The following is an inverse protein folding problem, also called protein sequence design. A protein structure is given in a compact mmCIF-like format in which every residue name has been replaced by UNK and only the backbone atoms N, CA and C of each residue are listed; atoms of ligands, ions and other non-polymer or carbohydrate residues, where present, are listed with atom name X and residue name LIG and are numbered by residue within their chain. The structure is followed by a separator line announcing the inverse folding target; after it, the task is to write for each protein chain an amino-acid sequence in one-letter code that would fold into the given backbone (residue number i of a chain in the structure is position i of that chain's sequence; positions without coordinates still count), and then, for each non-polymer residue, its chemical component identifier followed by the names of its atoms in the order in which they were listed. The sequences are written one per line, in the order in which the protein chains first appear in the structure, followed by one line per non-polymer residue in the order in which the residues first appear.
data_IF_997251254142
#
_entry.id   IF_997251254142
#
_cell.length_a   1.000
_cell.length_b   1.000
_cell.length_c   1.000
_cell.angle_alpha   90.00
_cell.angle_beta   90.00
_cell.angle_gamma   90.00
#
_symmetry.space_group_name_H-M   'P 1'
#
loop_
_entity.id
_entity.type
_entity.pdbx_description
1 polymer ?
#
# COMPACT_ATOMS: atom_id res chain seq x y z
N UNK A 1 1.91 -3.14 9.18
CA UNK A 1 1.49 -3.64 10.53
C UNK A 1 1.82 -2.42 11.65
N UNK A 2 3.15 -2.76 11.72
CA UNK A 2 3.57 -1.93 13.43
C UNK A 2 3.58 -0.49 13.47
N UNK A 3 3.78 0.24 11.95
CA UNK A 3 3.48 1.89 11.97
C UNK A 3 2.66 1.93 12.06
N UNK A 4 1.43 1.57 11.44
CA UNK A 4 -0.49 2.11 11.71
C UNK A 4 -0.88 1.61 13.50
N UNK A 5 -0.04 0.13 13.87
CA UNK A 5 -0.32 0.14 15.70
C UNK A 5 0.21 1.17 16.35
N UNK A 6 1.41 1.89 15.85
CA UNK A 6 2.08 3.12 16.51
C UNK A 6 1.42 4.41 16.78
N UNK A 7 0.91 4.72 15.35
CA UNK A 7 -0.03 5.51 15.05
C UNK A 7 -1.46 5.64 15.63
N UNK A 8 -2.16 4.58 16.32
CA UNK A 8 -2.98 4.58 17.24
C UNK A 8 -2.59 4.36 18.57
N UNK A 9 -1.34 4.14 19.08
CA UNK A 9 -1.36 4.39 20.27
C UNK A 9 -1.42 5.49 21.13
N UNK A 10 -1.45 6.90 20.02
CA UNK A 10 -1.95 8.13 20.17
C UNK A 10 -2.73 8.07 20.36
N UNK A 11 -4.05 7.80 20.99
CA UNK A 11 -5.42 7.45 20.95
C UNK A 11 -6.05 7.28 19.47
N UNK A 12 -5.53 7.23 18.76
CA UNK A 12 -5.73 7.42 16.88
C UNK A 12 -6.00 8.41 16.30
N UNK A 13 -5.68 9.67 16.75
CA UNK A 13 -5.49 11.04 16.95
C UNK A 13 -5.12 11.32 15.25
N UNK A 14 -4.94 10.71 14.07
CA UNK A 14 -4.55 10.27 12.93
C UNK A 14 -5.03 9.52 12.00
N UNK A 15 -6.32 9.84 11.91
CA UNK A 15 -7.31 9.30 11.11
C UNK A 15 -7.09 9.52 9.69
N UNK A 16 -6.46 10.40 8.96
CA UNK A 16 -5.89 10.76 7.61
C UNK A 16 -4.86 10.25 7.51
N UNK A 17 -3.57 10.39 8.17
CA UNK A 17 -2.31 9.49 8.22
C UNK A 17 -2.92 8.18 7.93
N UNK A 18 -3.76 7.48 9.03
CA UNK A 18 -3.83 5.83 8.65
C UNK A 18 -4.53 5.66 7.53
N UNK A 19 -5.52 6.74 6.67
CA UNK A 19 -6.30 6.30 5.90
C UNK A 19 -5.06 6.36 4.47
N UNK A 20 -3.68 7.16 4.36
CA UNK A 20 -3.01 7.31 3.63
C UNK A 20 -1.90 6.04 3.73
N UNK A 21 -1.41 5.33 4.81
CA UNK A 21 -0.68 4.21 5.02
C UNK A 21 -1.77 3.33 4.91
N UNK A 22 -3.06 3.26 4.49
CA UNK A 22 -3.73 2.15 4.45
C UNK A 22 -3.83 1.83 3.09
N UNK A 23 -4.26 2.55 2.54
CA UNK A 23 -3.94 2.71 1.11
C UNK A 23 -2.64 2.51 0.23
N UNK A 24 -1.44 2.70 0.80
CA UNK A 24 -0.24 2.21 0.40
C UNK A 24 -0.49 0.69 0.69
N UNK A 25 -0.80 0.12 1.79
CA UNK A 25 -1.01 -1.05 2.24
C UNK A 25 -1.80 -1.90 1.47
N UNK A 26 -2.79 -1.80 0.78
CA UNK A 26 -3.74 -2.23 0.04
C UNK A 26 -3.00 -2.22 -1.34
N UNK A 27 -2.70 -1.05 -1.60
CA UNK A 27 -2.21 -1.39 -3.08
C UNK A 27 -0.82 -2.34 -3.11
N UNK A 28 0.02 -2.67 -2.11
CA UNK A 28 0.82 -3.13 -2.19
C UNK A 28 0.43 -4.74 -1.96
N UNK A 29 -1.00 -4.90 -1.30
CA UNK A 29 -1.47 -6.87 -1.16
C UNK A 29 -1.86 -6.39 -1.87
N UNK A 30 -2.46 -5.84 -2.63
CA UNK A 30 -3.38 -6.29 -4.55
C UNK A 30 -2.00 -6.27 -5.32
N UNK A 31 -0.84 -6.19 -5.29
CA UNK A 31 0.00 -6.38 -6.40
C UNK A 31 0.68 -7.81 -6.12
N UNK A 32 0.90 -7.83 -4.78
CA UNK A 32 1.37 -9.64 -4.24
C UNK A 32 0.32 -10.49 -4.54
N UNK A 33 -1.07 -10.00 -4.16
CA UNK A 33 -2.02 -11.13 -4.62
C UNK A 33 -1.92 -11.34 -5.82
N UNK A 34 -2.33 -10.57 -7.03
CA UNK A 34 -1.90 -10.38 -8.14
C UNK A 34 -1.21 -10.99 -9.24
N UNK A 35 0.37 -10.79 -8.51
CA UNK A 35 1.29 -11.36 -9.31
C UNK A 35 1.90 -12.69 -8.83
N UNK A 36 1.18 -13.23 -7.51
CA UNK A 36 1.57 -14.79 -7.21
C UNK A 36 -0.13 -15.84 -7.89
N UNK A 37 -1.32 -14.94 -8.39
CA UNK A 37 -1.60 -15.70 -8.70
C UNK A 37 -1.96 -15.46 -10.31
N UNK A 38 -0.81 -14.54 -10.89
CA UNK A 38 -0.80 -14.91 -12.31
C UNK A 38 0.33 -15.43 -12.32
N UNK A 39 1.15 -16.17 -11.69
CA UNK A 39 2.56 -16.80 -11.63
C UNK A 39 3.49 -16.87 -13.15
N UNK A 40 3.86 -15.61 -13.85
CA UNK A 40 4.12 -15.50 -14.95
C UNK A 40 5.13 -14.59 -14.79
N UNK A 41 6.58 -14.67 -14.88
CA UNK A 41 7.87 -14.24 -14.71
C UNK A 41 7.80 -12.91 -15.73
N UNK A 42 6.91 -12.67 -16.68
CA UNK A 42 6.91 -11.52 -17.62
C UNK A 42 6.43 -10.45 -16.37
N UNK A 43 4.88 -10.53 -15.39
CA UNK A 43 4.88 -9.80 -14.80
C UNK A 43 5.62 -9.39 -13.57
N UNK A 44 6.45 -9.82 -13.03
CA UNK A 44 7.84 -9.90 -11.77
C UNK A 44 8.60 -8.79 -12.86
N UNK A 45 9.10 -8.97 -13.49
CA UNK A 45 10.07 -8.11 -14.62
C UNK A 45 9.67 -7.07 -14.72
N UNK A 46 7.95 -6.89 -15.11
CA UNK A 46 7.38 -5.85 -15.45
C UNK A 46 7.52 -5.35 -13.79
N UNK A 47 7.75 -5.50 -13.17
CA UNK A 47 6.91 -5.29 -11.85
C UNK A 47 8.12 -4.62 -11.26
N UNK A 48 9.03 -5.08 -11.48
CA UNK A 48 10.53 -4.48 -11.08
C UNK A 48 11.29 -3.83 -12.02
N UNK A 49 11.03 -3.78 -13.06
CA UNK A 49 11.69 -2.37 -14.36
C UNK A 49 10.76 -1.49 -14.32
N UNK A 50 9.45 -1.40 -13.96
CA UNK A 50 8.61 -0.27 -13.86
C UNK A 50 8.77 0.43 -12.56
N UNK A 51 9.13 -0.47 -11.55
CA UNK A 51 9.59 0.52 -10.27
C UNK A 51 11.17 1.06 -10.20
N UNK A 52 12.12 0.96 -11.37
CA UNK A 52 13.68 0.84 -11.47
C UNK A 52 13.36 2.26 -12.44
N UNK A 53 12.64 2.59 -13.25
CA UNK A 53 12.32 3.62 -14.13
C UNK A 53 13.01 5.05 -13.89
N UNK A 54 12.07 5.12 -12.66
CA UNK A 54 12.76 6.61 -11.52
C UNK A 54 14.21 6.58 -11.18
N UNK A 55 14.51 5.68 -10.70
CA UNK A 55 16.11 5.52 -10.69
C UNK A 55 16.76 6.05 -11.46
N UNK A 56 17.12 5.29 -12.93
CA UNK A 56 17.88 5.40 -13.71
C UNK A 56 17.65 6.97 -13.97
N UNK A 57 16.40 8.03 -14.36
CA UNK A 57 15.99 9.03 -14.46
C UNK A 57 16.68 9.93 -13.03
N UNK A 58 16.71 9.28 -11.88
CA UNK A 58 17.72 10.19 -11.20
C UNK A 58 19.31 10.17 -10.91
N UNK A 59 19.56 9.32 -11.61
CA UNK A 59 20.92 8.49 -11.85
C UNK A 59 21.55 9.45 -12.99
N UNK A 60 20.36 9.41 -14.38
CA UNK A 60 20.94 10.30 -15.44
C UNK A 60 20.81 12.40 -14.93
N UNK A 61 20.14 12.30 -14.00
CA UNK A 61 20.08 13.57 -13.47
C UNK A 61 21.35 13.88 -13.11
N UNK A 62 21.97 13.21 -12.32
CA UNK A 62 22.82 13.27 -11.05
C UNK A 62 24.48 13.22 -11.72
N UNK A 63 24.08 12.33 -12.75
CA UNK A 63 25.58 12.26 -13.67
C UNK A 63 25.70 13.41 -14.79
N UNK A 64 24.66 14.66 -15.74
CA UNK A 64 24.42 15.53 -15.64
C UNK A 64 24.96 16.78 -14.98
N UNK A 65 24.22 16.61 -13.86
CA UNK A 65 25.02 17.32 -13.03
C UNK A 65 26.59 17.52 -12.87
N UNK A 66 26.88 16.40 -12.46
CA UNK A 66 28.35 16.22 -12.20
C UNK A 66 28.83 16.60 -13.87
N UNK A 67 28.82 16.27 -14.63
CA UNK A 67 29.32 16.93 -16.01
C UNK A 67 29.51 18.30 -15.98
N UNK A 68 28.31 18.87 -15.69
CA UNK A 68 27.88 20.63 -15.79
C UNK A 68 28.96 21.04 -14.74
N UNK A 69 29.49 20.21 -13.88
CA UNK A 69 30.72 20.96 -12.89
C UNK A 69 31.89 20.39 -13.23
N UNK A 70 32.57 20.17 -14.64
CA UNK A 70 34.09 19.53 -14.41
C UNK A 70 34.27 18.28 -14.27
N UNK A 71 33.39 17.40 -14.28
CA UNK A 71 33.06 16.18 -13.63
C UNK A 71 33.64 16.47 -11.76
N UNK A 72 33.36 17.15 -11.28
CA UNK A 72 33.35 17.58 -9.65
C UNK A 72 31.89 16.48 -8.80
N UNK A 73 32.32 15.32 -8.90
CA UNK A 73 31.19 14.34 -7.91
C UNK A 73 31.53 14.92 -6.16
N UNK A 74 30.32 15.20 -5.78
CA UNK A 74 30.27 15.24 -4.76
C UNK A 74 29.85 14.56 -3.41
N UNK A 75 30.13 14.42 -2.70
CA UNK A 75 29.80 13.23 -1.81
C UNK A 75 28.46 12.59 -1.70
N UNK A 76 27.81 13.41 -1.44
CA UNK A 76 26.20 12.94 -1.68
C UNK A 76 25.79 12.22 -3.12
N UNK A 77 26.21 12.75 -4.05
CA UNK A 77 25.84 11.85 -5.37
C UNK A 77 26.58 10.72 -5.88
N UNK A 78 27.96 10.26 -5.19
CA UNK A 78 28.88 9.07 -4.99
C UNK A 78 27.81 8.28 -3.82
N UNK A 79 27.17 8.83 -2.95
CA UNK A 79 26.59 7.64 -1.94
C UNK A 79 24.61 7.60 -2.94
N UNK A 80 24.24 8.45 -3.25
CA UNK A 80 23.36 8.38 -4.24
C UNK A 80 23.36 7.39 -5.20
N UNK A 81 24.45 7.68 -6.18
CA UNK A 81 24.43 6.37 -7.43
C UNK A 81 25.18 5.11 -7.04
N UNK A 82 25.68 5.10 -5.54
CA UNK A 82 26.27 4.07 -5.05
C UNK A 82 24.57 2.83 -4.52
N UNK A 83 23.76 3.77 -4.15
CA UNK A 83 22.52 3.52 -3.67
C UNK A 83 21.66 2.67 -5.27
N UNK A 84 21.60 3.72 -5.75
CA UNK A 84 20.88 3.17 -7.20
C UNK A 84 21.58 1.78 -7.62
N UNK A 85 22.63 2.30 -8.11
CA UNK A 85 23.65 1.00 -8.45
C UNK A 85 23.16 -0.78 -7.69
N UNK A 86 23.17 -0.73 -6.37
CA UNK A 86 22.59 -1.42 -5.81
C UNK A 86 21.77 -2.03 -5.84
N UNK A 87 20.26 -1.39 -6.21
CA UNK A 87 19.01 -1.65 -5.73
C UNK A 87 19.26 -2.03 -7.71
N UNK A 88 19.35 -1.52 -8.65
CA UNK A 88 19.39 -1.93 -9.73
C UNK A 88 20.12 -3.73 -9.95
N UNK A 89 21.16 -3.75 -9.46
CA UNK A 89 22.18 -5.23 -9.74
C UNK A 89 21.14 -6.14 -8.59
N UNK A 90 20.95 -5.72 -8.00
CA UNK A 90 19.49 -6.60 -7.05
C UNK A 90 18.36 -7.89 -7.86
N UNK A 91 18.08 -6.95 -8.96
CA UNK A 91 16.71 -7.36 -9.95
C UNK A 91 17.34 -8.20 -10.83
N UNK A 92 18.14 -8.14 -11.16
CA UNK A 92 19.09 -8.76 -12.66
C UNK A 92 19.08 -8.65 -13.71
N UNK A 93 17.87 -7.26 -13.81
CA UNK A 93 17.62 -6.69 -14.79
C UNK A 93 18.53 -6.07 -15.60
N UNK A 94 18.44 -5.61 -16.83
CA UNK A 94 19.50 -4.62 -17.67
C UNK A 94 18.85 -3.40 -17.48
N UNK A 95 19.44 -2.46 -18.01
CA UNK A 95 18.92 -1.18 -17.89
C UNK A 95 17.88 -1.15 -19.34
N UNK A 96 18.34 -1.77 -20.62
CA UNK A 96 17.66 -2.01 -21.77
C UNK A 96 15.99 -2.43 -21.26
N UNK A 97 16.46 -3.70 -20.44
CA UNK A 97 15.72 -4.61 -19.66
C UNK A 97 14.30 -3.30 -19.14
N UNK A 98 14.73 -2.74 -18.38
CA UNK A 98 14.44 -1.83 -17.17
C UNK A 98 13.78 -0.65 -18.05
N UNK A 99 14.25 -0.20 -19.13
CA UNK A 99 13.77 1.20 -20.28
C UNK A 99 12.31 0.08 -20.87
N UNK A 100 12.78 -0.59 -21.63
CA UNK A 100 11.70 -1.40 -22.45
C UNK A 100 10.38 -2.09 -21.36
N UNK A 101 10.77 -1.93 -19.84
CA UNK A 101 9.58 -2.74 -19.33
C UNK A 101 8.21 -2.10 -19.49
N UNK A 102 6.86 -3.15 -20.12
CA UNK A 102 5.74 -2.22 -19.90
C UNK A 102 5.75 -1.99 -18.21
N UNK A 103 4.86 -0.63 -18.43
CA UNK A 103 4.24 -0.50 -17.35
C UNK A 103 2.94 -1.79 -16.96
N UNK A 104 2.28 -1.90 -15.46
CA UNK A 104 1.51 -2.81 -15.08
C UNK A 104 0.14 -2.35 -14.94
N UNK A 105 -0.72 -3.04 -15.26
CA UNK A 105 -1.92 -3.08 -15.01
C UNK A 105 -2.42 -1.99 -13.87
N UNK A 106 -3.50 -1.38 -14.16
CA UNK A 106 -3.92 -0.43 -12.75
C UNK A 106 -4.38 -1.18 -11.93
N UNK A 107 -4.28 -0.90 -10.66
CA UNK A 107 -4.95 -1.13 -9.56
C UNK A 107 -6.39 -1.86 -9.38
N UNK A 108 -7.19 -1.19 -10.30
CA UNK A 108 -8.57 -1.72 -10.70
C UNK A 108 -8.42 -2.72 -11.14
N UNK A 109 -7.94 -2.83 -12.61
CA UNK A 109 -8.07 -4.09 -13.20
C UNK A 109 -6.91 -5.33 -12.83
N UNK A 110 -6.06 -5.18 -11.50
CA UNK A 110 -5.80 -6.46 -10.73
C UNK A 110 -6.36 -6.87 -9.89
N UNK A 111 -7.78 -5.89 -9.65
CA UNK A 111 -8.56 -6.32 -8.71
C UNK A 111 -9.95 -7.29 -9.63
N UNK A 112 -9.86 -6.47 -11.12
CA UNK A 112 -11.12 -7.14 -11.75
C UNK A 112 -10.31 -8.57 -11.94
N UNK A 113 -9.05 -8.42 -12.15
CA UNK A 113 -8.51 -9.76 -13.03
C UNK A 113 -8.29 -10.77 -11.79
N UNK A 114 -8.52 -10.91 -10.30
CA UNK A 114 -8.45 -11.62 -8.92
C UNK A 114 -10.09 -11.80 -9.07
N UNK A 115 -10.51 -11.33 -9.25
CA UNK A 115 -12.44 -11.29 -8.68
C UNK A 115 -12.53 -10.90 -7.70
N UNK A 116 -11.51 -9.63 -7.69
CA UNK A 116 -12.16 -9.07 -5.64
C UNK A 116 -13.58 -7.80 -6.16
N UNK A 117 -14.50 -7.89 -5.54
CA UNK A 117 -15.53 -7.06 -5.49
C UNK A 117 -15.03 -5.93 -5.43
N UNK A 118 -15.90 -5.09 -6.69
CA UNK A 118 -15.62 -3.42 -7.07
C UNK A 118 -15.62 -2.49 -5.58
N UNK A 119 -16.41 -2.56 -5.06
CA UNK A 119 -16.77 -2.48 -3.63
C UNK A 119 -15.11 -2.02 -3.06
N UNK A 120 -14.39 -2.99 -2.59
CA UNK A 120 -12.78 -3.54 -2.14
C UNK A 120 -12.38 -2.02 -2.66
N UNK A 121 -12.34 -1.99 -4.42
CA UNK A 121 -11.77 -0.73 -4.51
C UNK A 121 -12.50 0.79 -4.55
N UNK A 122 -13.32 1.04 -4.43
CA UNK A 122 -14.21 2.20 -3.97
C UNK A 122 -13.40 2.50 -2.87
N UNK A 123 -13.90 1.88 -1.94
CA UNK A 123 -13.60 1.58 -0.90
C UNK A 123 -12.21 1.83 0.07
N UNK A 124 -11.44 0.89 -0.27
CA UNK A 124 -9.72 1.23 -0.06
C UNK A 124 -8.61 2.02 -0.89
N UNK A 125 -9.31 2.49 -2.36
CA UNK A 125 -8.43 2.99 -3.14
C UNK A 125 -9.24 3.74 -3.44
N UNK A 126 -10.38 4.39 -4.06
CA UNK A 126 -10.70 5.65 -4.11
C UNK A 126 -11.30 6.20 -2.90
N UNK A 127 -11.61 5.95 -2.25
CA UNK A 127 -11.97 6.65 -0.91
C UNK A 127 -11.10 7.50 0.03
N UNK A 128 -10.29 6.01 0.24
CA UNK A 128 -8.81 6.18 0.54
C UNK A 128 -7.84 7.40 0.16
N UNK A 129 -7.86 7.29 -1.18
CA UNK A 129 -7.16 8.35 -1.78
C UNK A 129 -7.70 9.72 -1.52
N UNK A 130 -8.76 10.12 -1.02
CA UNK A 130 -9.38 11.96 -1.05
C UNK A 130 -8.09 12.29 -0.16
N UNK A 131 -7.50 11.59 1.16
CA UNK A 131 -6.34 12.02 1.99
C UNK A 131 -5.19 12.01 1.61
N UNK A 132 -4.85 11.61 0.22
CA UNK A 132 -3.35 11.88 -0.49
C UNK A 132 -3.74 12.59 -1.57
N UNK A 133 -4.40 13.00 -2.09
CA UNK A 133 -4.94 14.14 -2.94
C UNK A 133 -5.41 14.99 -2.49
N UNK A 134 -5.78 15.40 -1.16
CA UNK A 134 -5.92 16.70 -0.42
C UNK A 134 -7.82 17.26 -1.15
N UNK A 135 -8.72 16.09 -1.34
CA UNK A 135 -9.74 16.78 -2.44
C UNK A 135 -10.84 17.34 -1.62
N UNK A 136 -11.75 18.24 -2.11
CA UNK A 136 -12.50 18.50 -1.20
C UNK A 136 -13.29 17.96 -0.32
N UNK A 137 -13.77 16.61 -0.59
CA UNK A 137 -13.96 15.82 0.77
C UNK A 137 -13.04 15.32 2.03
N UNK A 138 -11.77 15.37 1.46
CA UNK A 138 -11.20 15.22 3.06
C UNK A 138 -10.73 16.34 3.39
N UNK A 139 -10.89 17.85 2.90
CA UNK A 139 -10.47 19.14 3.20
C UNK A 139 -11.76 19.29 4.22
N UNK A 140 -13.45 19.13 3.83
CA UNK A 140 -14.41 19.05 4.19
C UNK A 140 -14.37 18.12 5.93
N UNK A 141 -13.77 17.03 5.67
CA UNK A 141 -14.17 15.85 7.19
C UNK A 141 -13.01 16.33 7.53
N UNK A 142 -11.51 16.30 7.21
CA UNK A 142 -10.66 16.59 8.54
C UNK A 142 -9.71 18.09 8.71
N UNK A 143 -10.64 18.93 7.87
CA UNK A 143 -10.05 20.25 8.14
C UNK A 143 -11.53 21.55 8.16
N UNK A 144 -12.49 21.22 8.06
CA UNK A 144 -13.54 21.95 8.77
C UNK A 144 -15.07 21.68 9.06
N UNK A 145 -15.18 22.45 10.07
CA UNK A 145 -16.58 22.05 10.83
C UNK A 145 -17.81 23.44 10.00
N UNK A 146 -18.90 23.21 10.40
CA UNK A 146 -19.87 24.03 9.97
C UNK A 146 -20.38 24.84 11.18
N UNK A 147 -20.46 26.04 11.43
CA UNK A 147 -20.68 26.98 12.03
C UNK A 147 -21.99 27.42 11.50
N UNK A 148 -23.11 27.92 11.89
CA UNK A 148 -24.13 28.63 11.28
C UNK A 148 -24.25 29.00 10.01
N UNK A 149 -23.79 27.86 9.07
CA UNK A 149 -24.21 28.14 7.72
C UNK A 149 -22.82 28.21 7.24
N UNK A 150 -21.95 28.52 8.21
CA UNK A 150 -20.41 28.76 7.46
C UNK A 150 -19.80 27.72 7.34
N UNK A 151 -18.93 27.99 7.08
CA UNK A 151 -17.10 26.94 6.84
C UNK A 151 -16.25 27.19 7.57
N UNK A 152 -15.96 26.49 8.74
CA UNK A 152 -14.44 27.42 9.95
C UNK A 152 -13.72 26.03 9.84
N UNK A 153 -12.30 26.44 9.98
CA UNK A 153 -11.51 25.81 9.71
C UNK A 153 -11.21 25.13 11.52
N UNK A 154 -10.99 23.53 11.32
CA UNK A 154 -10.54 22.96 12.47
C UNK A 154 -9.78 22.60 12.73
N UNK A 155 -9.32 21.86 14.29
CA UNK A 155 -7.98 21.16 14.34
C UNK A 155 -7.80 19.81 13.95
N UNK A 156 -6.78 18.92 13.59
CA UNK A 156 -6.63 17.69 13.19
C UNK A 156 -6.81 16.79 14.02
N UNK A 157 -8.00 16.28 14.66
CA UNK A 157 -8.24 15.48 15.44
C UNK A 157 -9.14 13.99 15.09
N UNK A 158 -8.95 14.07 14.18
CA UNK A 158 -9.82 12.80 13.58
C UNK A 158 -8.97 11.16 14.08
N UNK A 159 -9.90 10.39 14.40
CA UNK A 159 -10.38 9.45 15.06
C UNK A 159 -10.57 8.26 13.88
N UNK A 160 -8.87 7.42 14.08
CA UNK A 160 -9.03 6.31 13.03
C UNK A 160 -10.32 5.58 13.59
N UNK A 161 -11.14 5.19 12.32
CA UNK A 161 -12.81 4.21 13.20
C UNK A 161 -11.66 2.73 12.98
N UNK A 162 -12.00 1.79 14.07
CA UNK A 162 -11.97 0.54 14.20
C UNK A 162 -12.04 -0.16 12.78
N UNK A 163 -13.07 -0.57 12.26
CA UNK A 163 -13.15 -1.08 10.92
C UNK A 163 -12.56 -0.65 9.64
N UNK A 164 -11.20 0.32 9.95
CA UNK A 164 -10.12 0.99 9.18
C UNK A 164 -8.97 0.16 9.07
N UNK A 165 -8.96 -0.20 10.46
CA UNK A 165 -8.03 -1.40 11.10
C UNK A 165 -8.23 -2.97 10.70
N UNK A 166 -9.40 -3.08 10.47
CA UNK A 166 -9.45 -4.47 10.68
C UNK A 166 -9.98 -5.13 9.05
N UNK A 167 -10.26 -3.75 8.14
CA UNK A 167 -10.23 -4.39 6.77
C UNK A 167 -8.90 -4.24 6.11
N UNK A 168 -7.52 -3.42 6.73
CA UNK A 168 -6.58 -3.51 5.94
C UNK A 168 -5.90 -4.75 6.60
N UNK A 169 -6.28 -5.35 7.84
CA UNK A 169 -5.24 -6.41 8.62
C UNK A 169 -5.75 -7.85 8.05
N UNK A 170 -7.35 -7.89 7.05
CA UNK A 170 -7.47 -8.95 6.25
C UNK A 170 -6.98 -9.07 4.87
N UNK A 171 -7.01 -7.90 4.36
CA UNK A 171 -6.19 -7.68 3.00
C UNK A 171 -4.85 -8.21 3.20
N UNK A 172 -4.36 -7.99 4.42
CA UNK A 172 -2.68 -8.45 4.16
C UNK A 172 -2.90 -10.02 4.27
N UNK A 173 -3.85 -10.15 5.18
CA UNK A 173 -2.88 -11.66 5.64
C UNK A 173 -3.70 -12.39 4.26
N UNK A 174 -4.55 -12.05 3.52
CA UNK A 174 -5.13 -12.44 2.03
C UNK A 174 -3.65 -13.05 1.19
N UNK A 175 -2.94 -11.57 1.22
CA UNK A 175 -1.68 -11.29 0.83
C UNK A 175 -0.87 -12.54 1.28
N UNK A 176 -0.48 -12.21 2.16
CA UNK A 176 0.35 -13.26 2.86
C UNK A 176 0.03 -14.93 2.26
N UNK A 177 -0.75 -15.36 2.74
CA UNK A 177 -1.88 -16.51 2.50
C UNK A 177 -1.86 -16.92 0.68
N UNK A 178 -1.87 -15.91 -0.19
CA UNK A 178 -1.41 -16.20 -1.72
C UNK A 178 0.14 -16.29 -1.71
N UNK A 179 0.79 -15.40 -1.17
CA UNK A 179 2.72 -15.61 -1.52
C UNK A 179 2.80 -16.70 -0.80
N UNK A 180 2.36 -17.53 0.54
CA UNK A 180 3.04 -18.21 1.15
C UNK A 180 2.52 -19.95 -0.36
N UNK A 181 1.08 -19.73 -0.23
CA UNK A 181 0.54 -20.72 -1.80
C UNK A 181 1.61 -20.93 -2.73
N UNK A 182 1.57 -19.81 -2.95
CA UNK A 182 2.41 -19.30 -4.56
C UNK A 182 4.01 -19.81 -4.04
N UNK A 183 4.86 -19.87 -2.92
CA UNK A 183 6.05 -20.27 -2.80
C UNK A 183 6.00 -21.81 -2.49
N UNK A 184 4.97 -22.49 -1.96
CA UNK A 184 5.46 -23.46 -0.92
C UNK A 184 4.56 -24.19 -2.34
N UNK A 185 4.98 -25.79 -3.06
CA UNK A 185 4.91 -26.18 -4.33
C UNK A 185 4.40 -27.45 -3.10
N UNK A 186 4.74 -27.91 -2.66
CA UNK A 186 4.29 -29.22 -1.73
C UNK A 186 3.38 -28.00 -0.42
N UNK A 187 2.34 -28.68 -0.62
CA UNK A 187 1.46 -28.55 0.22
C UNK A 187 1.26 -28.53 1.45
N UNK A 188 1.61 -30.06 1.83
CA UNK A 188 2.25 -30.55 2.67
C UNK A 188 2.97 -29.62 4.23
N UNK A 189 3.56 -28.71 3.73
CA UNK A 189 4.40 -27.32 4.61
C UNK A 189 3.32 -26.21 4.41
N UNK A 190 2.32 -25.52 3.77
CA UNK A 190 2.13 -24.63 3.47
C UNK A 190 1.11 -24.82 4.80
N UNK A 191 0.33 -25.89 4.41
CA UNK A 191 -1.35 -26.10 5.08
C UNK A 191 -1.21 -25.33 6.40
N UNK A 192 -0.42 -26.31 7.24
CA UNK A 192 -0.28 -25.58 8.47
C UNK A 192 -0.63 -24.08 8.89
N UNK A 193 0.19 -23.56 8.18
CA UNK A 193 0.73 -22.27 8.22
C UNK A 193 -0.89 -21.60 7.50
N UNK A 194 -1.45 -21.78 6.64
CA UNK A 194 -2.47 -20.94 6.25
C UNK A 194 -3.51 -21.41 7.30
N UNK A 195 -3.82 -22.66 7.29
CA UNK A 195 -4.80 -22.76 8.93
C UNK A 195 -4.48 -21.78 9.65
N UNK A 196 -3.42 -22.14 10.40
CA UNK A 196 -3.00 -20.43 11.38
C UNK A 196 -3.54 -19.12 10.83
N UNK A 197 -3.54 -19.06 9.55
CA UNK A 197 -4.02 -17.59 8.90
C UNK A 197 -5.30 -17.29 8.83
N UNK A 198 -6.24 -18.44 8.40
CA UNK A 198 -7.40 -18.85 8.20
C UNK A 198 -8.34 -18.56 9.80
N UNK A 199 -7.60 -19.89 10.52
CA UNK A 199 -7.85 -19.63 12.49
C UNK A 199 -7.55 -17.79 12.96
N UNK A 200 -6.91 -16.65 12.14
CA UNK A 200 -6.80 -15.24 12.59
C UNK A 200 -7.90 -14.72 12.02
N UNK A 201 -8.02 -14.90 10.69
CA UNK A 201 -9.20 -14.37 10.13
C UNK A 201 -10.55 -15.05 10.87
N UNK A 202 -10.47 -16.07 11.00
CA UNK A 202 -12.08 -16.31 11.24
C UNK A 202 -12.01 -15.84 13.16
N UNK A 203 -11.10 -15.38 14.22
CA UNK A 203 -11.03 -14.77 14.88
C UNK A 203 -11.24 -13.15 15.28
N UNK A 204 -10.72 -12.58 13.78
CA UNK A 204 -11.09 -11.30 13.41
C UNK A 204 -12.14 -10.57 13.66
N UNK A 205 -12.54 -11.92 12.31
CA UNK A 205 -14.17 -11.87 11.93
C UNK A 205 -15.23 -11.83 13.16
N UNK A 206 -15.08 -12.42 14.30
CA UNK A 206 -15.78 -12.99 15.65
C UNK A 206 -15.79 -11.30 16.80
N UNK A 207 -14.25 -11.20 16.81
CA UNK A 207 -14.04 -9.83 17.39
C UNK A 207 -14.95 -8.98 16.72
N UNK A 208 -14.97 -8.46 15.35
CA UNK A 208 -15.56 -7.49 14.68
C UNK A 208 -16.92 -7.27 14.93
N UNK A 209 -17.49 -8.62 15.01
CA UNK A 209 -18.81 -8.97 15.02
C UNK A 209 -19.78 -8.80 16.69
N UNK A 210 -18.78 -9.36 17.51
CA UNK A 210 -18.93 -9.04 18.98
C UNK A 210 -18.91 -7.45 19.18
N UNK A 211 -18.42 -6.47 18.36
CA UNK A 211 -17.84 -5.39 18.48
C UNK A 211 -19.41 -4.44 18.24
N UNK A 212 -19.50 -4.42 16.47
CA UNK A 212 -20.36 -4.12 15.88
C UNK A 212 -22.14 -4.91 16.65
N UNK A 213 -21.92 -5.74 17.12
CA UNK A 213 -23.52 -6.28 18.01
C UNK A 213 -23.20 -5.09 19.08
N UNK A 214 -22.44 -4.60 19.87
CA UNK A 214 -22.39 -3.57 21.36
C UNK A 214 -22.67 -2.28 20.61
N UNK A 215 -22.35 -1.73 19.15
CA UNK A 215 -22.49 -0.27 18.54
C UNK A 215 -23.79 -0.12 18.56
N UNK A 216 -24.97 -1.29 18.05
CA UNK A 216 -26.00 -1.34 18.12
C UNK A 216 -27.12 -1.26 19.48
N UNK A 217 -26.62 -1.56 20.23
CA UNK A 217 -27.20 -1.78 21.44
C UNK A 217 -27.05 -0.30 22.28
N UNK A 218 -26.15 0.20 21.68
CA UNK A 218 -25.83 2.20 22.46
C UNK A 218 -26.74 2.87 21.75
N UNK A 219 -27.47 2.75 21.07
CA UNK A 219 -28.46 3.07 19.50
C UNK A 219 -30.05 2.90 20.22
N UNK A 220 -30.42 1.85 21.29
CA UNK A 220 -31.79 2.12 21.19
C UNK A 220 -31.54 2.31 22.53
#
# INVERSE_FOLDING_TARGET
MCANSLLSSGRGAFGETTSIIDRCIFETAIKVIWLCKKNNNEYFERYLGNGLKTELELREKIENNIKDRDNKVLVVEERMLKSIDRIICSTNLTEEQIISSKKLPSVASMIDDINYDRLTYVVSQKLGSHAVHGTWVDLFLNYLNEDNDHLVPRDHDRLTHINQYIHISLVVLDSIREFIDYIFLNKSFSNPILDLLDSINDEIIKITQEDLGNDYKELI
#
